data_IF_584814742201
#
_entry.id   IF_584814742201
#
_cell.length_a   1.000
_cell.length_b   1.000
_cell.length_c   1.000
_cell.angle_alpha   90.00
_cell.angle_beta   90.00
_cell.angle_gamma   90.00
#
_symmetry.space_group_name_H-M   'P 1'
#
loop_
_entity.id
_entity.type
_entity.pdbx_description
1 polymer ?
#
# COMPACT_ATOMS: atom_id res chain seq x y z
N UNK A 1 -17.84 18.49 25.79
CA UNK A 1 -18.96 19.21 25.33
C UNK A 1 -18.85 20.10 24.51
N UNK A 2 -17.50 20.96 24.30
CA UNK A 2 -17.20 22.16 23.25
C UNK A 2 -17.07 21.47 22.09
N UNK A 3 -15.85 20.09 21.90
CA UNK A 3 -15.69 19.01 20.92
C UNK A 3 -17.42 18.98 20.13
N UNK A 4 -17.92 18.75 20.73
CA UNK A 4 -19.38 17.83 20.27
C UNK A 4 -20.21 19.26 19.35
N UNK A 5 -19.86 20.70 19.61
CA UNK A 5 -19.94 21.89 19.15
C UNK A 5 -19.50 22.20 17.87
N UNK A 6 -17.80 21.48 17.76
CA UNK A 6 -17.15 21.48 16.98
C UNK A 6 -15.98 22.90 17.41
N UNK A 7 -16.02 23.18 18.34
CA UNK A 7 -14.94 23.95 18.81
C UNK A 7 -13.83 22.58 19.49
N UNK A 8 -13.04 23.15 19.11
CA UNK A 8 -11.55 22.21 19.13
C UNK A 8 -10.76 22.88 20.60
N UNK A 9 -10.64 24.42 20.55
CA UNK A 9 -9.83 24.70 21.22
C UNK A 9 -8.55 24.94 20.70
N UNK A 10 -7.39 25.78 21.39
CA UNK A 10 -6.53 26.40 20.56
C UNK A 10 -5.23 25.23 20.60
N UNK A 11 -4.28 25.30 19.77
CA UNK A 11 -3.09 24.79 20.21
C UNK A 11 -1.98 25.60 21.39
N UNK A 12 -1.56 24.95 22.34
CA UNK A 12 -0.89 25.51 22.91
C UNK A 12 0.42 25.69 23.07
N UNK A 13 1.28 25.08 21.57
CA UNK A 13 2.21 25.46 20.58
C UNK A 13 2.55 26.99 19.96
N UNK A 14 1.08 27.13 19.26
CA UNK A 14 1.54 28.22 18.61
C UNK A 14 0.60 29.30 18.73
N UNK A 15 -0.86 28.52 19.78
CA UNK A 15 -1.59 29.85 19.38
C UNK A 15 -3.37 29.71 18.88
N UNK A 16 -2.94 28.92 17.38
CA UNK A 16 -4.10 28.73 16.30
C UNK A 16 -4.85 27.83 16.83
N UNK A 17 -6.18 27.94 16.11
CA UNK A 17 -7.30 27.03 16.63
C UNK A 17 -6.91 25.72 15.77
N UNK A 18 -7.07 24.79 16.83
CA UNK A 18 -7.06 23.51 16.03
C UNK A 18 -7.62 23.01 15.08
N UNK A 19 -8.88 23.55 15.03
CA UNK A 19 -10.33 22.94 13.43
C UNK A 19 -9.16 24.15 12.22
N UNK A 20 -8.46 24.91 12.36
CA UNK A 20 -7.70 25.33 11.39
C UNK A 20 -6.33 24.69 10.68
N UNK A 21 -5.42 24.23 12.16
CA UNK A 21 -4.48 23.01 12.04
C UNK A 21 -5.25 21.85 10.89
N UNK A 22 -6.27 21.09 11.81
CA UNK A 22 -6.70 20.47 11.30
C UNK A 22 -6.91 19.86 10.02
N UNK A 23 -7.78 21.36 9.75
CA UNK A 23 -8.68 21.37 8.12
C UNK A 23 -7.10 21.29 7.40
N UNK A 24 -6.04 21.94 7.92
CA UNK A 24 -4.72 22.17 6.52
C UNK A 24 -4.39 20.95 6.30
N UNK A 25 -4.31 20.21 7.12
CA UNK A 25 -3.10 19.11 7.33
C UNK A 25 -4.23 17.55 6.51
N UNK A 26 -5.43 17.54 6.68
CA UNK A 26 -5.87 16.67 6.76
C UNK A 26 -6.41 16.28 5.11
N UNK A 27 -6.71 17.16 4.15
CA UNK A 27 -6.11 17.01 2.64
C UNK A 27 -4.82 16.33 2.34
N UNK A 28 -3.62 16.75 3.14
CA UNK A 28 -2.06 15.56 3.01
C UNK A 28 -2.14 14.68 3.29
N UNK A 29 -3.15 14.04 4.57
CA UNK A 29 -2.99 13.18 5.33
C UNK A 29 -3.85 12.11 4.10
N UNK A 30 -5.36 12.86 3.98
CA UNK A 30 -5.55 11.77 2.96
C UNK A 30 -4.81 11.56 1.64
N UNK A 31 -4.17 12.24 1.25
CA UNK A 31 -4.10 12.06 -0.40
C UNK A 31 -2.97 11.29 -0.16
N UNK A 32 -2.04 11.30 0.72
CA UNK A 32 -0.78 10.48 1.24
C UNK A 32 -1.17 9.02 1.49
N UNK A 33 -2.48 8.91 2.27
CA UNK A 33 -3.51 7.27 2.39
C UNK A 33 -3.60 6.75 1.50
N UNK A 34 -4.44 7.57 0.54
CA UNK A 34 -5.34 6.94 -0.31
C UNK A 34 -4.41 6.56 -1.62
N UNK A 35 -3.22 7.07 -1.50
CA UNK A 35 -2.39 7.20 -2.83
C UNK A 35 -1.55 5.97 -2.71
N UNK A 36 -1.50 5.66 -1.10
CA UNK A 36 -0.31 4.17 -0.79
C UNK A 36 -1.08 3.56 -0.61
N UNK A 37 -1.96 3.86 -0.22
CA UNK A 37 -3.10 2.23 -0.30
C UNK A 37 -3.55 2.03 -1.72
N UNK A 38 -4.08 2.31 -2.98
CA UNK A 38 -4.00 2.57 -4.07
C UNK A 38 -2.73 1.34 -4.57
N UNK A 39 -1.85 2.16 -4.42
CA UNK A 39 -0.50 1.76 -4.76
C UNK A 39 0.13 0.07 -4.29
N UNK A 40 -0.19 0.32 -3.09
CA UNK A 40 -0.19 -1.15 -1.85
C UNK A 40 -0.99 -1.63 -2.55
N UNK A 41 -1.92 -1.67 -2.69
CA UNK A 41 -3.36 -2.94 -3.17
C UNK A 41 -2.92 -3.33 -4.54
N UNK A 42 -2.58 -2.32 -5.51
CA UNK A 42 -2.19 -2.76 -6.76
C UNK A 42 -0.63 -3.94 -6.76
N UNK A 43 0.03 -3.13 -6.36
CA UNK A 43 1.07 -3.80 -6.49
C UNK A 43 1.32 -5.11 -5.54
N UNK A 44 1.17 -5.19 -4.03
CA UNK A 44 0.75 -6.41 -3.64
C UNK A 44 0.07 -7.55 -3.87
N UNK A 45 -1.00 -7.44 -4.43
CA UNK A 45 -2.11 -8.23 -5.53
C UNK A 45 -0.78 -8.55 -6.11
N UNK A 46 -0.47 -8.05 -7.20
CA UNK A 46 0.23 -8.73 -8.40
C UNK A 46 1.17 -9.45 -8.36
N UNK A 47 1.85 -8.75 -7.12
CA UNK A 47 3.56 -9.32 -6.63
C UNK A 47 2.82 -11.12 -6.00
N UNK A 48 1.43 -10.79 -4.81
CA UNK A 48 1.25 -12.09 -4.22
C UNK A 48 0.19 -13.29 -5.54
N UNK A 49 0.26 -12.76 -6.58
CA UNK A 49 -0.76 -13.73 -7.27
C UNK A 49 0.92 -14.32 -8.45
N UNK A 50 1.54 -13.42 -8.82
CA UNK A 50 2.82 -14.36 -10.03
C UNK A 50 3.47 -15.09 -8.65
N UNK A 51 3.29 -14.44 -7.67
CA UNK A 51 4.39 -15.47 -6.79
C UNK A 51 3.69 -17.23 -6.21
N UNK A 52 2.15 -17.04 -6.16
CA UNK A 52 1.57 -18.02 -6.05
C UNK A 52 1.62 -18.72 -7.80
N UNK A 53 1.67 -18.33 -8.27
CA UNK A 53 1.59 -19.08 -9.82
C UNK A 53 2.88 -19.83 -9.67
N UNK A 54 3.90 -19.06 -9.61
CA UNK A 54 5.47 -19.84 -9.62
C UNK A 54 5.96 -19.94 -7.91
N UNK A 55 4.93 -21.05 -7.53
CA UNK A 55 5.38 -21.50 -6.09
C UNK A 55 6.53 -22.13 -6.27
N UNK A 56 7.44 -21.72 -5.34
CA UNK A 56 8.36 -22.63 -4.88
C UNK A 56 9.61 -21.67 -6.02
N UNK A 57 9.09 -21.21 -7.03
CA UNK A 57 10.19 -20.60 -7.92
C UNK A 57 11.33 -19.64 -7.33
N UNK A 58 12.37 -19.39 -8.31
CA UNK A 58 12.96 -18.35 -7.86
C UNK A 58 12.24 -16.87 -7.89
N UNK A 59 11.00 -16.50 -8.43
CA UNK A 59 10.27 -15.08 -8.51
C UNK A 59 9.83 -15.46 -6.86
N UNK A 60 8.76 -16.31 -6.79
CA UNK A 60 8.39 -17.02 -5.31
C UNK A 60 9.25 -16.48 -3.85
N UNK A 61 10.18 -16.91 -4.13
CA UNK A 61 11.41 -17.20 -3.09
C UNK A 61 12.04 -15.53 -2.81
N UNK A 62 12.28 -15.02 -3.88
CA UNK A 62 12.72 -13.55 -3.87
C UNK A 62 11.29 -12.47 -3.54
N UNK A 63 10.39 -12.77 -3.99
CA UNK A 63 9.03 -12.18 -3.39
C UNK A 63 9.15 -12.20 -1.90
N UNK A 64 8.99 -13.43 -1.35
CA UNK A 64 8.99 -14.05 -0.26
C UNK A 64 10.19 -13.13 0.38
N UNK A 65 11.56 -13.03 0.15
CA UNK A 65 12.30 -12.39 0.78
C UNK A 65 12.10 -11.06 0.70
N UNK A 66 12.18 -10.39 -0.29
CA UNK A 66 11.40 -8.97 0.17
C UNK A 66 10.33 -8.83 0.94
N UNK A 67 9.33 -9.43 1.15
CA UNK A 67 8.50 -8.87 1.75
C UNK A 67 8.57 -9.29 3.47
N UNK A 68 9.85 -10.17 3.66
CA UNK A 68 10.32 -10.49 5.08
C UNK A 68 11.05 -9.00 5.40
N UNK A 69 11.69 -8.72 4.42
CA UNK A 69 12.27 -7.38 4.68
C UNK A 69 11.74 -6.33 4.76
N UNK A 70 10.74 -6.39 4.35
CA UNK A 70 9.75 -5.08 3.81
C UNK A 70 8.58 -4.75 5.47
N UNK A 71 8.27 -5.88 6.04
CA UNK A 71 7.81 -6.17 7.03
C UNK A 71 8.55 -6.01 8.81
N UNK A 72 10.01 -6.40 8.39
CA UNK A 72 11.03 -6.22 9.00
C UNK A 72 11.49 -4.98 9.59
N UNK A 73 11.72 -4.13 8.48
CA UNK A 73 12.36 -2.73 8.36
C UNK A 73 11.17 -1.89 9.04
N UNK A 74 11.66 -1.24 10.05
CA UNK A 74 10.63 -0.08 10.61
C UNK A 74 10.39 1.39 9.47
N UNK A 75 9.03 1.05 9.04
CA UNK A 75 8.68 2.18 8.00
C UNK A 75 9.27 3.44 8.29
N UNK A 76 9.38 4.34 9.27
CA UNK A 76 9.93 5.90 9.31
C UNK A 76 11.55 5.63 9.22
N UNK A 77 12.17 4.78 9.56
CA UNK A 77 13.65 4.38 9.25
C UNK A 77 13.91 3.93 7.58
N UNK A 78 12.84 2.99 6.92
CA UNK A 78 13.18 3.00 5.13
C UNK A 78 12.93 4.54 4.86
N UNK A 79 11.84 5.28 5.53
CA UNK A 79 11.61 6.94 4.79
C UNK A 79 12.87 7.72 5.01
N UNK A 80 13.27 7.27 5.98
CA UNK A 80 15.05 8.26 6.28
C UNK A 80 15.54 7.55 5.54
N UNK A 81 15.82 6.65 5.01
CA UNK A 81 17.03 6.24 4.10
C UNK A 81 16.62 6.32 2.46
N UNK A 82 15.56 6.49 2.31
CA UNK A 82 15.56 6.31 0.85
C UNK A 82 15.26 7.99 0.79
N UNK A 83 14.59 8.83 1.65
CA UNK A 83 15.11 10.82 1.29
C UNK A 83 16.65 10.77 1.46
N UNK A 84 17.15 10.28 2.12
CA UNK A 84 18.45 10.57 2.09
C UNK A 84 18.95 10.35 1.21
N UNK A 85 18.77 8.97 0.27
CA UNK A 85 19.56 8.78 -0.78
C UNK A 85 19.32 9.56 -2.21
N UNK A 86 17.52 9.42 -2.20
CA UNK A 86 17.12 9.81 -3.96
C UNK A 86 17.23 12.03 -3.40
N UNK A 87 17.05 11.98 -2.25
CA UNK A 87 16.55 13.78 -1.91
C UNK A 87 17.50 14.41 -1.83
N UNK A 88 18.33 13.84 -0.88
CA UNK A 88 19.92 14.31 0.08
C UNK A 88 20.95 14.21 -1.44
N UNK A 89 21.47 12.85 -1.42
CA UNK A 89 22.16 12.60 -2.24
C UNK A 89 22.19 12.68 -3.78
N UNK A 90 21.82 12.06 -4.21
CA UNK A 90 21.50 12.25 -5.87
C UNK A 90 20.28 13.72 -6.35
N UNK A 91 19.87 13.88 -5.11
CA UNK A 91 19.10 15.57 -5.59
C UNK A 91 17.74 15.32 -6.92
N UNK A 92 17.12 14.30 -7.23
CA UNK A 92 16.54 14.00 -8.16
C UNK A 92 15.16 14.20 -7.71
N UNK A 93 14.96 13.79 -6.34
CA UNK A 93 13.38 14.35 -5.77
C UNK A 93 13.15 15.27 -4.71
N UNK A 94 12.30 15.61 -4.48
CA UNK A 94 12.21 16.91 -2.93
C UNK A 94 12.61 16.22 -1.92
N UNK A 95 13.34 17.20 -0.79
CA UNK A 95 12.99 16.45 0.51
C UNK A 95 11.81 16.86 1.38
N UNK A 96 10.98 18.11 1.14
CA UNK A 96 9.31 17.24 1.38
C UNK A 96 8.84 18.93 0.75
N UNK A 97 7.65 18.92 1.52
CA UNK A 97 6.54 20.02 1.03
C UNK A 97 5.58 19.40 0.11
N UNK A 98 4.75 20.01 -0.41
CA UNK A 98 3.75 19.29 -1.24
C UNK A 98 3.65 20.15 -2.80
N UNK A 99 4.75 20.61 -2.89
CA UNK A 99 4.56 21.25 -4.11
C UNK A 99 6.36 22.21 -3.96
N UNK A 100 7.05 22.50 -4.83
CA UNK A 100 8.46 23.20 -4.88
C UNK A 100 8.06 24.51 -5.02
N UNK A 101 8.77 25.27 -4.58
CA UNK A 101 8.30 26.75 -4.15
C UNK A 101 8.05 27.46 -5.57
N UNK A 102 6.88 28.55 -6.04
CA UNK A 102 6.68 28.93 -7.15
C UNK A 102 5.96 27.44 -8.31
N UNK A 103 6.45 26.55 -8.39
CA UNK A 103 5.71 25.50 -9.31
C UNK A 103 4.43 24.60 -8.87
N UNK A 104 3.24 24.93 -9.17
CA UNK A 104 2.48 24.43 -8.31
C UNK A 104 1.47 23.10 -9.52
N UNK A 105 2.45 22.53 -10.73
CA UNK A 105 2.00 21.76 -11.77
C UNK A 105 1.60 20.30 -10.55
N UNK A 106 1.08 19.70 -11.60
CA UNK A 106 1.07 18.07 -11.40
C UNK A 106 2.06 17.39 -11.08
N UNK A 107 2.96 17.50 -12.11
CA UNK A 107 4.05 16.82 -12.18
C UNK A 107 5.34 16.75 -10.62
N UNK A 108 4.97 18.31 -10.51
CA UNK A 108 5.61 19.27 -9.05
C UNK A 108 4.94 17.88 -8.16
N UNK A 109 3.69 17.56 -8.25
CA UNK A 109 2.84 17.05 -7.25
C UNK A 109 3.01 15.88 -6.77
N UNK A 110 3.59 15.11 -8.06
CA UNK A 110 3.91 13.66 -8.18
C UNK A 110 5.17 13.54 -7.54
N UNK A 111 6.52 14.25 -7.90
CA UNK A 111 7.42 14.26 -7.76
C UNK A 111 7.47 14.45 -5.62
N UNK A 112 6.55 15.20 -4.72
CA UNK A 112 6.81 15.10 -3.83
C UNK A 112 5.95 13.90 -3.05
N UNK A 113 5.13 13.11 -4.04
CA UNK A 113 4.37 12.16 -3.49
C UNK A 113 5.45 10.65 -3.42
N UNK A 114 6.39 10.87 -4.45
CA UNK A 114 7.06 9.37 -4.28
C UNK A 114 7.46 8.61 -3.23
N UNK A 115 8.16 9.98 -2.38
CA UNK A 115 9.13 9.25 -1.01
C UNK A 115 8.60 9.23 -0.07
N UNK A 116 7.01 9.86 0.30
CA UNK A 116 6.26 9.12 1.16
C UNK A 116 5.48 7.84 0.87
N UNK A 117 4.90 8.44 -0.19
CA UNK A 117 4.05 7.06 -1.06
C UNK A 117 4.55 5.89 -0.50
N UNK A 118 6.00 5.81 -1.03
CA UNK A 118 6.66 4.50 -0.95
C UNK A 118 7.31 4.34 0.36
N UNK A 119 7.76 5.07 1.17
CA UNK A 119 7.94 4.43 2.79
C UNK A 119 6.43 4.26 3.06
N UNK A 120 5.44 4.54 3.17
CA UNK A 120 4.01 4.73 3.61
C UNK A 120 3.65 2.94 3.17
N UNK A 121 4.24 2.66 2.19
CA UNK A 121 3.81 1.68 1.17
C UNK A 121 4.29 0.03 1.18
N UNK A 122 5.64 0.31 1.79
CA UNK A 122 6.39 -0.91 1.48
C UNK A 122 6.07 -2.35 2.78
N UNK A 123 5.35 -1.79 3.68
CA UNK A 123 5.19 -2.76 4.73
C UNK A 123 3.45 -3.00 4.50
N UNK A 124 3.08 -2.31 3.49
CA UNK A 124 1.49 -2.84 3.03
C UNK A 124 1.74 -3.69 1.95
N UNK A 125 2.18 -3.00 1.16
CA UNK A 125 2.74 -3.98 -0.25
C UNK A 125 3.16 -5.49 0.28
N UNK A 126 4.42 -5.85 1.01
CA UNK A 126 4.87 -6.74 1.46
C UNK A 126 3.69 -7.54 2.70
N UNK A 127 2.38 -7.16 3.50
CA UNK A 127 1.61 -7.75 3.69
C UNK A 127 0.78 -8.44 2.80
N UNK A 128 0.57 -7.21 2.05
CA UNK A 128 -0.76 -7.82 1.19
C UNK A 128 0.07 -9.00 0.03
N UNK A 129 0.95 -8.98 -0.43
CA UNK A 129 1.38 -9.69 -1.37
C UNK A 129 1.85 -10.84 -0.34
N UNK A 130 2.03 -10.82 1.12
CA UNK A 130 1.71 -12.78 1.50
C UNK A 130 0.36 -12.83 1.90
N UNK A 131 -0.70 -11.96 1.95
CA UNK A 131 -1.79 -12.91 2.12
C UNK A 131 -2.49 -13.49 0.72
N UNK A 132 -2.27 -12.93 -0.10
CA UNK A 132 -2.99 -12.89 -1.78
C UNK A 132 -1.75 -13.89 -1.95
N UNK A 133 -0.76 -14.43 -1.88
CA UNK A 133 -0.36 -15.44 -2.27
C UNK A 133 -0.76 -16.78 -1.45
N UNK A 134 -0.62 -16.46 0.26
CA UNK A 134 -1.52 -17.88 0.79
C UNK A 134 -3.20 -18.08 0.27
N UNK A 135 -3.73 -17.13 0.42
CA UNK A 135 -5.19 -17.25 0.02
C UNK A 135 -5.34 -17.95 -1.58
N UNK A 136 -4.42 -17.24 -2.68
CA UNK A 136 -4.47 -17.90 -3.68
C UNK A 136 -3.62 -20.00 -3.61
N UNK A 137 -2.92 -20.27 -2.93
CA UNK A 137 -2.41 -21.53 -2.49
C UNK A 137 -3.30 -22.52 -1.74
N UNK A 138 -3.88 -21.78 -0.68
CA UNK A 138 -5.24 -22.29 -0.06
C UNK A 138 -6.27 -22.76 -1.42
N UNK A 139 -6.68 -21.99 -2.55
CA UNK A 139 -7.63 -22.10 -3.26
C UNK A 139 -7.07 -23.02 -4.55
N UNK A 140 -6.09 -23.14 -4.68
CA UNK A 140 -5.13 -24.15 -5.80
C UNK A 140 -5.72 -24.99 -5.32
N UNK A 141 -5.45 -26.23 -4.20
CA UNK A 141 -6.29 -27.29 -3.67
C UNK A 141 -7.35 -27.65 -3.40
N UNK A 142 -8.53 -26.46 -4.17
CA UNK A 142 -10.16 -26.94 -3.51
C UNK A 142 -10.64 -27.93 -5.24
N UNK A 143 -11.29 -28.34 -4.28
CA UNK A 143 -11.96 -29.60 -5.25
C UNK A 143 -12.80 -28.98 -6.47
N UNK A 144 -13.29 -27.65 -6.40
CA UNK A 144 -13.84 -27.32 -7.19
C UNK A 144 -12.98 -26.88 -8.61
N UNK A 145 -11.82 -26.71 -8.48
CA UNK A 145 -10.36 -26.11 -8.99
C UNK A 145 -10.12 -27.40 -9.78
N UNK A 146 -10.14 -28.27 -9.19
CA UNK A 146 -9.70 -30.31 -9.75
C UNK A 146 -10.80 -30.15 -10.48
N UNK A 147 -11.89 -30.38 -9.89
CA UNK A 147 -13.13 -30.19 -11.09
C UNK A 147 -13.35 -29.67 -12.49
N UNK A 148 -12.57 -28.13 -12.09
CA UNK A 148 -12.48 -27.11 -12.99
C UNK A 148 -11.07 -28.12 -14.01
N UNK A 149 -10.64 -28.42 -13.83
CA UNK A 149 -9.48 -28.64 -14.67
C UNK A 149 -9.71 -30.54 -15.09
N UNK A 150 -10.72 -31.05 -14.32
CA UNK A 150 -10.55 -32.22 -14.98
C UNK A 150 -11.62 -32.00 -16.06
N UNK A 151 -12.63 -31.14 -16.25
CA UNK A 151 -13.57 -30.80 -17.10
C UNK A 151 -12.66 -30.11 -18.42
N UNK A 152 -11.78 -30.15 -18.49
CA UNK A 152 -10.54 -29.78 -19.14
C UNK A 152 -10.80 -27.22 -19.42
N UNK A 153 -11.63 -27.45 -19.07
CA UNK A 153 -11.40 -25.95 -18.53
C UNK A 153 -9.69 -25.23 -18.80
N UNK A 154 -9.38 -24.22 -20.08
CA UNK A 154 -8.32 -24.23 -19.97
C UNK A 154 -7.52 -23.23 -18.73
N UNK A 155 -6.42 -23.26 -18.63
CA UNK A 155 -5.84 -22.92 -17.67
C UNK A 155 -5.49 -21.15 -17.08
N UNK A 156 -6.01 -20.72 -17.84
CA UNK A 156 -6.18 -19.21 -17.60
C UNK A 156 -7.67 -18.89 -16.85
N UNK A 157 -8.64 -19.60 -17.79
CA UNK A 157 -10.02 -19.05 -16.94
C UNK A 157 -9.71 -20.21 -15.45
N UNK A 158 -9.23 -21.13 -15.46
CA UNK A 158 -9.20 -21.88 -14.07
C UNK A 158 -8.66 -20.34 -12.76
N UNK A 159 -7.32 -20.19 -13.56
CA UNK A 159 -6.70 -19.38 -12.51
C UNK A 159 -7.43 -17.54 -12.43
N UNK A 160 -7.70 -17.35 -13.13
CA UNK A 160 -8.92 -15.80 -12.97
C UNK A 160 -10.47 -15.91 -13.01
N UNK A 161 -11.22 -17.22 -13.13
CA UNK A 161 -12.35 -17.24 -12.83
C UNK A 161 -12.77 -18.06 -11.51
N UNK A 162 -11.90 -18.85 -11.17
CA UNK A 162 -12.37 -19.94 -10.55
C UNK A 162 -10.93 -19.83 -8.78
N UNK A 163 -9.93 -19.31 -9.11
CA UNK A 163 -9.07 -19.36 -8.08
C UNK A 163 -8.66 -17.47 -7.65
N UNK A 164 -8.47 -16.62 -8.41
CA UNK A 164 -8.28 -15.57 -7.83
C UNK A 164 -9.78 -14.55 -7.35
N UNK A 165 -10.58 -14.92 -8.24
CA UNK A 165 -12.10 -14.29 -7.47
C UNK A 165 -12.14 -14.91 -6.17
N UNK A 166 -12.24 -16.30 -5.59
CA UNK A 166 -12.30 -16.56 -4.84
C UNK A 166 -11.34 -16.33 -3.65
N UNK A 167 -10.21 -16.17 -4.19
CA UNK A 167 -8.79 -15.66 -3.57
C UNK A 167 -9.35 -14.57 -2.79
N UNK A 168 -9.53 -13.88 -3.55
CA UNK A 168 -9.79 -12.48 -3.35
C UNK A 168 -10.63 -11.99 -1.95
N UNK A 169 -11.91 -12.60 -1.79
CA UNK A 169 -12.96 -12.70 -0.64
C UNK A 169 -11.47 -12.49 0.22
N UNK A 170 -11.09 -13.02 1.19
CA UNK A 170 -10.65 -12.20 2.18
C UNK A 170 -9.62 -11.10 2.12
N UNK A 171 -8.89 -11.08 1.17
CA UNK A 171 -8.49 -9.47 0.83
C UNK A 171 -8.90 -8.53 0.85
N UNK A 172 -10.18 -8.76 0.31
CA UNK A 172 -11.05 -7.57 0.31
C UNK A 172 -11.52 -6.95 1.99
N UNK A 173 -11.48 -8.42 2.60
CA UNK A 173 -12.04 -7.73 4.13
C UNK A 173 -11.21 -7.10 4.71
N UNK A 174 -9.70 -7.42 4.63
CA UNK A 174 -8.48 -7.14 4.90
C UNK A 174 -8.23 -5.47 4.79
N UNK A 175 -8.71 -4.96 2.98
CA UNK A 175 -8.06 -3.62 3.09
C UNK A 175 -9.98 -3.21 3.36
N UNK A 176 -10.84 -3.50 3.40
CA UNK A 176 -11.80 -2.67 4.61
C UNK A 176 -11.63 -2.19 5.92
N UNK A 177 -11.13 -3.10 6.55
CA UNK A 177 -10.24 -3.21 7.85
C UNK A 177 -9.14 -2.28 7.94
N UNK A 178 -8.77 -2.11 6.31
CA UNK A 178 -7.24 -1.09 7.15
C UNK A 178 -7.80 0.08 6.23
N UNK A 179 -8.90 0.35 5.85
CA UNK A 179 -9.52 1.58 5.73
C UNK A 179 -9.34 2.78 7.12
N UNK A 180 -9.88 2.28 8.52
CA UNK A 180 -9.89 3.23 9.30
C UNK A 180 -8.66 3.36 9.87
N UNK A 181 -7.86 2.88 9.71
CA UNK A 181 -6.20 2.61 10.11
C UNK A 181 -5.56 3.88 9.60
N UNK A 182 -5.90 4.09 8.12
CA UNK A 182 -5.67 5.84 7.77
C UNK A 182 -5.36 6.73 7.86
#
# INVERSE_FOLDING_TARGET
WQILHGDFGYSIVNGNPISKIVGQALPATFELAFVSLIISTIVGILIGVISAVKQNGIIDNIARFLAVIGTAIPQFFFGILILNFFAIQLKILPIGGRFSSGDFTFISRIQHLILPVTAMSIGLVAALMRYTRNSMLDVFNADYVKTARAKGVPEWKVYFKHIFRNAMRPILVLLIFRLPLL
#
